data_IF_561922676477
#
_entry.id   IF_561922676477
#
_cell.length_a   1.000
_cell.length_b   1.000
_cell.length_c   1.000
_cell.angle_alpha   90.00
_cell.angle_beta   90.00
_cell.angle_gamma   90.00
#
_symmetry.space_group_name_H-M   'P 1'
#
loop_
_entity.id
_entity.type
_entity.pdbx_description
1 polymer ?
#
# COMPACT_ATOMS: atom_id res chain seq x y z
N UNK A 1 -0.97 22.28 4.71
CA UNK A 1 -0.74 21.59 3.81
C UNK A 1 1.43 20.97 3.86
N UNK A 2 1.17 19.68 4.31
CA UNK A 2 2.54 19.14 4.26
C UNK A 2 3.13 18.67 2.80
N UNK A 3 4.19 18.16 2.37
CA UNK A 3 4.97 18.02 1.17
C UNK A 3 3.78 16.28 0.99
N UNK A 4 3.88 15.79 2.14
CA UNK A 4 2.91 14.21 1.54
C UNK A 4 1.59 14.88 1.24
N UNK A 5 1.04 15.32 1.56
CA UNK A 5 -0.45 15.95 1.66
C UNK A 5 -0.63 16.62 -0.31
N UNK A 6 0.53 17.49 -0.17
CA UNK A 6 0.37 17.65 -1.65
C UNK A 6 0.47 17.11 -2.65
N UNK A 7 1.22 16.21 -2.66
CA UNK A 7 1.51 15.06 -3.24
C UNK A 7 0.71 14.20 -3.79
N UNK A 8 -0.09 13.43 -2.79
CA UNK A 8 -1.30 12.87 -2.71
C UNK A 8 -2.00 13.22 -3.50
N UNK A 9 -2.96 14.46 -2.80
CA UNK A 9 -3.77 15.58 -3.56
C UNK A 9 -3.65 15.52 -4.92
N UNK A 10 -2.57 15.83 -5.47
CA UNK A 10 -1.83 16.16 -6.81
C UNK A 10 -2.41 14.37 -7.58
N UNK A 11 -2.03 13.41 -7.03
CA UNK A 11 -2.26 12.56 -7.48
C UNK A 11 -3.61 11.75 -7.53
N UNK A 12 -4.38 12.02 -6.52
CA UNK A 12 -5.96 11.91 -6.60
C UNK A 12 -6.42 12.76 -7.79
N UNK A 13 -6.16 14.11 -7.58
CA UNK A 13 -6.43 14.89 -9.24
C UNK A 13 -6.17 14.34 -10.56
N UNK A 14 -4.86 14.05 -10.69
CA UNK A 14 -4.52 13.02 -12.13
C UNK A 14 -5.45 11.30 -11.60
N UNK A 15 -5.28 11.06 -11.15
CA UNK A 15 -6.23 9.57 -10.92
C UNK A 15 -7.56 9.93 -11.70
N UNK A 16 -8.17 11.24 -10.94
CA UNK A 16 -9.92 11.85 -11.60
C UNK A 16 -9.83 12.05 -12.68
N UNK A 17 -8.66 13.06 -13.35
CA UNK A 17 -8.91 12.97 -14.69
C UNK A 17 -8.90 12.09 -15.63
N UNK A 18 -7.85 11.00 -14.96
CA UNK A 18 -7.83 9.86 -16.28
C UNK A 18 -9.17 9.13 -16.53
N UNK A 19 -10.24 9.39 -15.51
CA UNK A 19 -11.25 8.13 -15.72
C UNK A 19 -12.62 9.84 -16.12
N UNK A 20 -11.89 10.96 -16.58
CA UNK A 20 -13.03 11.96 -16.44
C UNK A 20 -13.67 12.56 -15.89
N UNK A 21 -13.49 12.23 -14.19
CA UNK A 21 -14.04 13.03 -13.02
C UNK A 21 -13.28 13.96 -12.37
N UNK A 22 -12.85 15.06 -13.44
CA UNK A 22 -12.00 16.30 -12.47
C UNK A 22 -13.04 16.63 -11.97
N UNK A 23 -14.16 16.96 -11.89
CA UNK A 23 -15.58 17.42 -11.30
C UNK A 23 -15.71 16.92 -9.61
N UNK A 24 -15.28 15.60 -9.70
CA UNK A 24 -15.66 15.40 -8.21
C UNK A 24 -13.74 15.72 -7.65
N UNK A 25 -12.84 15.98 -8.43
CA UNK A 25 -11.77 16.65 -7.24
C UNK A 25 -11.72 17.39 -6.88
N UNK A 26 -12.94 18.75 -8.04
CA UNK A 26 -13.14 20.04 -7.00
C UNK A 26 -13.99 20.14 -6.23
N UNK A 27 -14.76 19.08 -5.63
CA UNK A 27 -15.86 18.98 -4.89
C UNK A 27 -15.13 18.57 -3.64
N UNK A 28 -14.46 17.53 -3.58
CA UNK A 28 -13.68 17.20 -2.31
C UNK A 28 -12.54 17.49 -1.68
N UNK A 29 -11.73 19.05 -3.20
CA UNK A 29 -10.90 19.96 -2.35
C UNK A 29 -11.44 21.06 -1.79
N UNK A 30 -12.54 21.49 -2.11
CA UNK A 30 -13.06 22.93 -1.76
C UNK A 30 -13.62 22.40 -0.44
N UNK A 31 -13.36 21.39 0.49
CA UNK A 31 -13.71 20.81 1.86
C UNK A 31 -12.83 20.11 2.90
N UNK A 32 -11.50 20.79 1.87
CA UNK A 32 -10.15 19.91 2.41
C UNK A 32 -9.92 20.48 3.69
N UNK A 33 -9.62 19.45 4.31
CA UNK A 33 -9.27 20.28 6.37
C UNK A 33 -8.27 18.77 6.38
N UNK A 34 -7.12 19.20 6.95
CA UNK A 34 -6.04 17.83 6.86
C UNK A 34 -6.27 17.17 8.32
N UNK A 35 -8.03 16.48 8.22
CA UNK A 35 -8.08 15.77 9.34
C UNK A 35 -8.96 14.35 8.73
N UNK A 36 -9.26 13.19 9.41
CA UNK A 36 -9.50 12.28 9.17
C UNK A 36 -10.83 12.36 8.31
N UNK A 37 -12.20 13.34 9.11
CA UNK A 37 -13.47 13.47 8.39
C UNK A 37 -13.14 14.00 7.06
N UNK A 38 -11.77 14.47 6.57
CA UNK A 38 -11.55 14.83 4.83
C UNK A 38 -12.06 13.14 4.39
N UNK A 39 -11.29 12.37 4.59
CA UNK A 39 -10.46 10.54 4.14
C UNK A 39 -11.84 10.33 3.99
N UNK A 40 -12.76 10.54 5.33
CA UNK A 40 -14.03 10.00 5.28
C UNK A 40 -15.03 10.22 4.30
N UNK A 41 -15.18 11.59 3.68
CA UNK A 41 -15.72 12.50 2.61
C UNK A 41 -15.65 12.20 1.80
N UNK A 42 -14.61 11.91 1.18
CA UNK A 42 -13.57 11.68 0.32
C UNK A 42 -14.28 10.31 -0.31
N UNK A 43 -13.83 9.00 0.73
CA UNK A 43 -14.54 7.85 0.41
C UNK A 43 -16.01 8.00 0.09
N UNK A 44 -16.91 8.63 0.83
CA UNK A 44 -18.15 8.46 0.95
C UNK A 44 -18.62 8.85 -0.90
N UNK A 45 -17.80 10.33 -1.17
CA UNK A 45 -18.02 10.85 -2.56
C UNK A 45 -17.96 9.56 -3.32
N UNK A 46 -16.52 9.27 -3.52
CA UNK A 46 -16.14 8.16 -4.72
C UNK A 46 -16.48 7.24 -4.41
N UNK A 47 -17.40 6.57 -3.48
CA UNK A 47 -18.06 4.77 -3.82
C UNK A 47 -19.12 5.11 -4.47
N UNK A 48 -19.95 6.50 -3.74
CA UNK A 48 -20.80 6.83 -4.58
C UNK A 48 -21.18 7.20 -5.81
N UNK A 49 -20.37 7.57 -6.11
CA UNK A 49 -20.02 8.31 -7.92
C UNK A 49 -19.30 7.19 -8.60
N UNK A 50 -18.59 6.20 -8.26
CA UNK A 50 -17.54 5.39 -8.87
C UNK A 50 -17.68 3.83 -8.88
N UNK A 51 -17.47 3.40 -9.89
CA UNK A 51 -17.70 1.89 -9.87
C UNK A 51 -16.95 1.50 -8.92
N UNK A 52 -16.74 0.47 -8.05
CA UNK A 52 -16.16 -0.06 -7.30
C UNK A 52 -14.35 0.08 -7.87
N UNK A 53 -14.25 -0.78 -8.92
CA UNK A 53 -12.49 -1.17 -9.88
C UNK A 53 -12.65 0.93 -10.35
N UNK A 54 -12.73 1.43 -10.55
CA UNK A 54 -12.60 2.84 -10.72
C UNK A 54 -12.45 3.29 -9.36
N UNK A 55 -12.59 3.00 -8.35
CA UNK A 55 -12.34 3.63 -6.63
C UNK A 55 -10.77 3.15 -6.75
N UNK A 56 -10.97 1.92 -6.63
CA UNK A 56 -9.55 1.41 -6.72
C UNK A 56 -8.41 1.72 -7.04
N UNK A 57 -8.50 1.91 -8.85
CA UNK A 57 -7.86 2.18 -9.40
C UNK A 57 -7.45 3.52 -9.28
N UNK A 58 -8.45 4.74 -9.20
CA UNK A 58 -7.72 6.38 -8.44
C UNK A 58 -7.41 6.09 -7.15
N UNK A 59 -7.82 5.55 -6.05
CA UNK A 59 -7.08 4.98 -4.88
C UNK A 59 -5.39 4.05 -5.29
N UNK A 60 -5.43 3.70 -5.77
CA UNK A 60 -4.12 3.17 -6.22
C UNK A 60 -3.06 3.66 -6.70
N UNK A 61 -3.63 5.03 -7.68
CA UNK A 61 -2.98 5.44 -8.05
C UNK A 61 -2.74 6.90 -7.12
N UNK A 62 -3.04 7.26 -5.87
CA UNK A 62 -2.11 7.90 -5.19
C UNK A 62 -1.26 7.51 -4.08
N UNK A 63 -0.60 5.79 -4.51
CA UNK A 63 0.56 5.23 -3.58
C UNK A 63 1.18 5.88 -3.35
N UNK A 64 2.11 5.92 -2.80
CA UNK A 64 3.72 6.17 -2.32
C UNK A 64 4.55 4.92 -3.11
N UNK A 65 5.38 5.51 -3.90
CA UNK A 65 5.64 4.44 -5.12
C UNK A 65 7.40 3.93 -4.96
N UNK A 66 7.46 2.62 -4.78
CA UNK A 66 8.78 1.86 -4.40
C UNK A 66 10.17 2.53 -5.80
N UNK A 67 11.35 2.75 -5.02
CA UNK A 67 12.04 3.22 -6.20
C UNK A 67 12.51 2.38 -7.05
N UNK A 68 12.75 3.00 -8.44
CA UNK A 68 12.73 1.90 -9.78
C UNK A 68 13.82 1.78 -10.12
N UNK A 69 14.96 1.97 -9.32
CA UNK A 69 16.57 1.34 -9.29
C UNK A 69 16.86 0.08 -9.82
N UNK A 70 16.30 -0.68 -8.85
CA UNK A 70 15.96 -2.17 -8.57
C UNK A 70 14.79 -2.62 -9.89
N UNK A 71 13.76 -2.09 -9.53
CA UNK A 71 12.50 -2.79 -9.99
C UNK A 71 13.56 -2.90 -11.73
N UNK A 72 13.42 -1.75 -12.38
CA UNK A 72 14.55 -1.98 -13.67
C UNK A 72 15.25 -2.81 -14.24
N UNK A 73 16.16 -3.41 -13.27
CA UNK A 73 17.14 -4.60 -13.51
C UNK A 73 15.96 -6.09 -13.28
N UNK A 74 14.88 -5.80 -12.88
CA UNK A 74 14.05 -6.93 -12.34
C UNK A 74 13.26 -7.07 -13.69
N UNK A 75 12.67 -5.44 -14.20
CA UNK A 75 11.80 -5.86 -15.35
C UNK A 75 12.89 -6.67 -16.89
N UNK A 76 14.08 -5.95 -16.63
CA UNK A 76 15.16 -6.07 -17.38
C UNK A 76 15.15 -8.15 -17.64
N UNK A 77 15.38 -8.05 -16.41
CA UNK A 77 15.37 -10.18 -16.65
C UNK A 77 14.19 -10.41 -16.79
N UNK A 78 12.77 -9.98 -16.55
CA UNK A 78 11.44 -10.66 -16.79
C UNK A 78 11.46 -10.58 -18.55
N UNK A 79 11.80 -9.77 -19.02
CA UNK A 79 11.51 -9.72 -20.58
C UNK A 79 12.45 -10.77 -21.32
N UNK A 80 13.29 -10.75 -20.89
CA UNK A 80 14.72 -11.40 -21.28
C UNK A 80 14.50 -13.12 -20.74
N UNK A 81 14.21 -13.44 -20.17
CA UNK A 81 13.83 -14.87 -19.31
C UNK A 81 11.99 -15.49 -19.32
N UNK A 82 11.39 -14.27 -19.55
CA UNK A 82 9.86 -14.73 -19.25
C UNK A 82 9.93 -15.66 -17.86
N UNK A 83 10.41 -15.48 -17.07
CA UNK A 83 10.35 -16.41 -15.82
C UNK A 83 10.57 -15.61 -14.75
N UNK A 84 8.75 -15.65 -13.89
CA UNK A 84 7.98 -14.91 -12.89
C UNK A 84 9.23 -15.48 -11.30
N UNK A 85 8.88 -16.79 -11.45
CA UNK A 85 9.58 -17.15 -10.30
C UNK A 85 11.24 -16.53 -10.18
N UNK A 86 11.64 -16.89 -11.15
CA UNK A 86 12.97 -15.95 -11.16
C UNK A 86 13.00 -14.53 -10.44
N UNK A 87 12.08 -13.69 -11.40
CA UNK A 87 12.32 -12.56 -10.83
C UNK A 87 11.64 -12.42 -9.06
N UNK A 88 10.65 -12.95 -9.17
CA UNK A 88 10.03 -13.10 -8.01
C UNK A 88 11.43 -13.52 -6.73
N UNK A 89 11.96 -14.37 -6.94
CA UNK A 89 13.39 -14.71 -5.85
C UNK A 89 13.91 -13.31 -5.98
N UNK A 90 14.14 -12.88 -7.35
CA UNK A 90 15.60 -11.22 -6.63
C UNK A 90 14.97 -10.39 -5.98
N UNK A 91 13.52 -10.28 -5.95
CA UNK A 91 12.93 -9.29 -5.30
C UNK A 91 12.67 -9.71 -4.09
N UNK A 92 12.55 -10.74 -3.47
CA UNK A 92 13.15 -11.34 -2.05
C UNK A 92 13.94 -11.34 -1.61
N UNK A 93 15.36 -11.55 -2.52
CA UNK A 93 16.58 -11.55 -2.31
C UNK A 93 16.90 -9.94 -2.09
N UNK A 94 16.48 -8.75 -2.62
CA UNK A 94 16.71 -7.47 -2.42
C UNK A 94 16.05 -7.10 -1.20
N UNK A 95 15.06 -7.56 -1.03
CA UNK A 95 14.17 -7.08 0.19
C UNK A 95 14.70 -7.74 1.33
N UNK A 96 14.88 -9.19 1.70
CA UNK A 96 15.56 -9.24 2.67
C UNK A 96 16.94 -8.55 2.86
N UNK A 97 17.68 -8.67 1.93
CA UNK A 97 19.31 -7.75 2.01
C UNK A 97 19.34 -6.21 2.39
N UNK A 98 18.21 -5.63 2.17
CA UNK A 98 18.04 -4.11 2.05
C UNK A 98 17.38 -3.87 3.79
N UNK A 99 16.35 -4.65 3.96
CA UNK A 99 15.01 -4.36 4.95
C UNK A 99 15.94 -4.19 6.35
N UNK A 100 17.29 -5.06 6.61
CA UNK A 100 18.09 -5.34 7.74
C UNK A 100 18.65 -4.08 7.65
N UNK A 101 19.47 -3.61 7.09
CA UNK A 101 20.16 -2.36 7.08
C UNK A 101 19.27 -1.16 7.22
N UNK A 102 18.19 -0.96 6.26
CA UNK A 102 17.10 0.28 6.21
C UNK A 102 16.68 0.37 7.59
N UNK A 103 16.24 -0.88 8.27
CA UNK A 103 15.37 -1.06 9.20
C UNK A 103 16.04 -0.65 10.99
N UNK A 104 17.46 -1.33 10.60
CA UNK A 104 18.77 -1.58 11.71
C UNK A 104 17.73 -2.88 12.56
N UNK A 105 17.25 -3.61 11.74
CA UNK A 105 16.57 -4.85 12.60
C UNK A 105 17.49 -5.73 12.96
N UNK A 106 17.57 -5.90 14.26
CA UNK A 106 17.97 -7.54 15.19
C UNK A 106 17.92 -8.88 14.27
N UNK A 107 18.68 -9.87 14.07
CA UNK A 107 17.95 -11.09 13.47
C UNK A 107 16.62 -11.79 13.98
N UNK A 108 16.48 -11.61 15.47
CA UNK A 108 14.89 -11.80 15.58
C UNK A 108 13.61 -11.23 15.03
N UNK A 109 13.95 -9.90 14.88
CA UNK A 109 12.91 -9.12 13.96
C UNK A 109 12.80 -9.42 12.33
N UNK A 110 14.44 -9.50 12.13
CA UNK A 110 14.38 -10.29 10.75
C UNK A 110 13.11 -11.38 10.28
N UNK A 111 14.00 -12.40 11.12
CA UNK A 111 12.55 -13.62 11.16
C UNK A 111 11.64 -13.60 11.49
N UNK A 112 11.16 -12.62 12.06
CA UNK A 112 9.65 -12.42 12.28
C UNK A 112 9.10 -12.15 10.82
N UNK A 113 9.74 -11.10 10.49
CA UNK A 113 9.43 -10.56 8.76
C UNK A 113 9.45 -11.86 8.12
N UNK A 114 10.17 -12.27 7.91
CA UNK A 114 10.55 -13.47 6.89
C UNK A 114 8.98 -14.56 7.15
N UNK A 115 9.47 -15.48 8.44
CA UNK A 115 8.62 -15.90 8.61
C UNK A 115 7.04 -15.62 8.81
N UNK A 116 7.08 -14.85 8.20
CA UNK A 116 5.13 -14.00 8.46
C UNK A 116 4.83 -13.43 6.68
N UNK A 117 5.52 -13.97 5.89
CA UNK A 117 5.76 -13.50 4.09
C UNK A 117 5.79 -12.07 4.42
N UNK A 118 6.05 -11.40 4.90
CA UNK A 118 6.07 -9.82 5.29
C UNK A 118 7.16 -9.22 4.12
N UNK A 119 6.80 -8.01 3.38
CA UNK A 119 7.67 -7.54 2.60
C UNK A 119 6.78 -7.42 1.06
N UNK A 120 8.08 -6.83 0.71
CA UNK A 120 7.46 -6.56 -0.48
C UNK A 120 7.27 -7.53 -2.15
N UNK A 121 8.07 -8.29 -2.18
CA UNK A 121 8.14 -9.13 -2.80
C UNK A 121 7.04 -10.26 -2.58
N UNK A 122 6.36 -10.15 -1.33
CA UNK A 122 4.72 -11.00 -1.23
C UNK A 122 5.20 -12.65 -1.25
N UNK A 123 4.47 -13.88 -1.06
CA UNK A 123 4.45 -15.23 -1.43
C UNK A 123 4.15 -15.48 -2.99
N UNK A 124 4.50 -16.14 -3.29
CA UNK A 124 4.18 -16.41 -4.84
C UNK A 124 3.81 -17.74 -4.86
N UNK A 125 2.54 -17.92 -5.59
CA UNK A 125 1.72 -19.15 -5.41
C UNK A 125 1.13 -19.24 -6.78
N UNK A 126 1.68 -19.59 -8.24
CA UNK A 126 1.37 -20.22 -9.87
C UNK A 126 1.52 -18.31 -10.20
N UNK A 127 -0.18 -17.74 -10.29
CA UNK A 127 0.12 -16.28 -11.08
C UNK A 127 -0.34 -15.64 -9.95
N UNK A 128 -0.38 -15.80 -8.68
CA UNK A 128 -0.86 -14.71 -7.87
C UNK A 128 0.48 -14.97 -6.43
N UNK A 129 0.50 -13.59 -5.95
CA UNK A 129 0.97 -12.80 -5.09
C UNK A 129 0.47 -11.97 -3.77
N UNK A 130 0.77 -13.13 -2.35
CA UNK A 130 0.27 -12.53 -1.81
C UNK A 130 1.20 -11.34 -0.58
N UNK A 131 0.92 -10.50 -0.86
CA UNK A 131 1.50 -9.41 0.22
C UNK A 131 1.30 -9.25 1.32
N UNK A 132 2.13 -9.45 2.64
CA UNK A 132 1.65 -8.95 3.76
C UNK A 132 2.79 -7.67 4.26
N UNK A 133 1.92 -6.35 4.92
CA UNK A 133 2.65 -5.18 5.21
C UNK A 133 3.51 -5.81 6.27
N UNK A 134 5.15 -4.49 5.69
CA UNK A 134 5.66 -4.40 7.21
C UNK A 134 5.15 -3.26 7.91
N UNK A 135 5.66 -3.61 9.61
CA UNK A 135 5.05 -2.23 10.34
C UNK A 135 5.88 -0.96 9.60
N UNK A 136 5.49 0.15 10.03
CA UNK A 136 5.97 1.27 9.67
C UNK A 136 7.11 2.07 10.25
N UNK A 137 6.63 1.65 12.01
CA UNK A 137 7.63 1.68 12.54
C UNK A 137 8.29 0.83 14.00
N UNK A 138 8.92 0.00 13.12
CA UNK A 138 9.22 -1.83 13.67
C UNK A 138 10.01 -1.65 15.20
N UNK A 139 11.01 -0.92 15.51
CA UNK A 139 11.14 -1.18 17.04
C UNK A 139 9.79 -0.59 18.04
N UNK A 140 9.45 0.08 17.77
CA UNK A 140 8.09 0.76 18.65
C UNK A 140 7.13 -0.67 18.18
N UNK A 141 6.72 -1.06 17.37
CA UNK A 141 6.02 -2.23 17.34
C UNK A 141 6.21 -3.15 17.85
N UNK A 142 7.60 -3.75 17.74
CA UNK A 142 8.18 -4.90 18.42
C UNK A 142 8.50 -4.37 20.18
N UNK A 143 8.09 -3.43 20.69
CA UNK A 143 8.07 -2.74 22.28
C UNK A 143 6.92 -3.16 22.92
N UNK A 144 6.01 -3.21 21.79
CA UNK A 144 4.75 -2.45 22.77
C UNK A 144 3.38 -3.88 22.51
N UNK A 145 3.13 -4.30 23.57
CA UNK A 145 1.97 -5.08 23.39
C UNK A 145 0.96 -5.05 23.37
N UNK A 146 0.23 -3.71 23.69
CA UNK A 146 -0.73 -2.60 23.60
C UNK A 146 -1.28 -2.61 22.09
N UNK A 147 -2.61 -3.46 22.26
CA UNK A 147 -3.24 -3.68 20.77
C UNK A 147 -3.34 -2.07 19.82
N UNK A 148 -3.72 -1.29 20.23
CA UNK A 148 -3.67 -0.14 19.74
C UNK A 148 -2.36 0.44 19.66
N UNK A 149 -1.63 0.90 20.42
CA UNK A 149 -0.26 1.32 19.55
C UNK A 149 0.64 0.20 18.89
N UNK A 150 0.14 -1.00 18.85
CA UNK A 150 0.73 -2.06 17.75
C UNK A 150 -0.11 -1.58 16.57
N UNK A 151 -1.20 -1.43 16.25
CA UNK A 151 -1.65 -1.29 14.79
C UNK A 151 -1.65 0.23 14.32
N UNK A 152 -1.09 1.22 15.66
CA UNK A 152 -0.85 2.77 15.37
C UNK A 152 0.63 2.85 14.82
N UNK A 153 1.46 2.07 15.47
CA UNK A 153 3.02 1.66 14.78
C UNK A 153 2.90 0.82 13.50
N UNK A 154 2.52 -0.23 13.28
CA UNK A 154 2.09 -1.01 11.97
C UNK A 154 2.14 -0.05 10.95
N UNK A 155 0.59 0.83 10.66
CA UNK A 155 0.15 1.61 9.82
C UNK A 155 1.37 3.04 9.39
N UNK A 156 1.37 2.78 8.32
CA UNK A 156 2.25 3.75 7.08
C UNK A 156 1.66 5.03 6.78
N UNK A 157 -0.02 5.25 6.96
CA UNK A 157 -0.56 6.09 6.32
C UNK A 157 -0.64 7.06 7.50
N UNK A 158 -0.03 8.09 7.08
CA UNK A 158 -0.21 9.43 8.75
C UNK A 158 -1.78 9.71 8.68
N UNK A 159 -2.79 9.49 7.85
CA UNK A 159 -4.21 10.02 8.08
C UNK A 159 -4.99 8.47 9.14
N UNK A 160 -4.55 7.34 8.20
CA UNK A 160 -5.52 6.45 8.89
C UNK A 160 -5.17 6.00 10.45
N UNK A 161 -3.74 5.94 10.44
CA UNK A 161 -2.82 5.68 11.72
C UNK A 161 -3.13 6.18 13.20
N UNK A 162 -3.81 7.98 12.75
CA UNK A 162 -4.49 8.50 14.03
C UNK A 162 -5.67 7.81 14.04
N UNK A 163 -6.45 7.47 12.86
CA UNK A 163 -7.91 7.01 13.35
C UNK A 163 -7.70 5.60 13.96
N UNK A 164 -7.19 4.81 13.30
CA UNK A 164 -6.82 3.80 14.42
C UNK A 164 -6.79 3.67 15.75
N UNK A 165 -6.27 4.66 16.57
CA UNK A 165 -6.32 5.06 17.82
C UNK A 165 -7.84 5.16 18.33
N UNK A 166 -9.16 5.80 17.76
CA UNK A 166 -10.24 5.54 17.80
C UNK A 166 -11.28 4.76 17.06
N UNK A 167 -11.82 3.73 17.90
CA UNK A 167 -13.14 2.62 16.89
C UNK A 167 -14.52 3.40 16.66
N UNK A 168 -14.38 4.41 17.14
CA UNK A 168 -15.79 5.61 16.50
C UNK A 168 -15.76 6.18 15.20
N UNK A 169 -14.18 6.23 15.04
CA UNK A 169 -13.89 6.63 13.40
C UNK A 169 -13.77 5.70 12.46
N UNK A 170 -14.11 5.48 11.57
CA UNK A 170 -14.56 4.60 10.86
C UNK A 170 -14.55 4.90 9.65
N UNK A 171 -12.92 4.69 8.65
CA UNK A 171 -12.58 5.07 7.52
C UNK A 171 -12.72 3.94 6.58
N UNK A 172 -13.84 4.13 5.63
CA UNK A 172 -13.64 2.69 4.32
C UNK A 172 -12.50 2.74 3.76
N UNK A 173 -12.50 0.76 3.70
CA UNK A 173 -11.44 0.40 3.41
C UNK A 173 -10.78 0.63 2.26
N UNK A 174 -12.02 0.96 1.47
CA UNK A 174 -11.25 1.17 -0.22
C UNK A 174 -9.72 2.35 0.33
N UNK A 175 -10.27 3.36 0.97
CA UNK A 175 -8.96 3.64 1.00
C UNK A 175 -7.48 3.74 1.37
N UNK A 176 -7.69 2.16 1.41
CA UNK A 176 -6.10 1.33 2.17
C UNK A 176 -5.81 1.15 0.61
N UNK A 177 -6.59 1.01 -0.75
CA UNK A 177 -5.74 0.77 -1.82
C UNK A 177 -4.65 1.66 -2.00
N UNK A 178 -5.02 3.11 -1.74
CA UNK A 178 -3.91 3.75 -1.63
C UNK A 178 -2.02 2.52 -1.26
N UNK A 179 -2.71 2.41 -0.35
CA UNK A 179 -1.37 1.16 0.23
C UNK A 179 -1.03 -0.09 -0.57
N UNK A 180 -2.45 -0.36 -1.24
CA UNK A 180 -1.96 -1.68 -2.41
C UNK A 180 -1.52 -1.46 -3.81
N UNK A 181 -1.76 -0.05 -4.08
CA UNK A 181 -1.32 0.59 -5.59
C UNK A 181 0.51 0.38 -5.43
N UNK A 182 1.20 0.52 -3.96
CA UNK A 182 2.69 0.21 -4.13
C UNK A 182 2.81 -1.22 -4.65
N UNK A 183 2.32 -2.19 -4.33
CA UNK A 183 2.60 -3.49 -4.95
C UNK A 183 2.24 -3.75 -6.57
N UNK A 184 0.96 -2.99 -6.48
CA UNK A 184 0.24 -3.16 -7.99
C UNK A 184 1.35 -2.38 -8.95
N UNK A 185 2.13 -0.79 -8.69
CA UNK A 185 3.48 -0.61 -9.08
C UNK A 185 4.26 -1.09 -9.50
N UNK A 186 4.87 -1.80 -8.11
CA UNK A 186 5.87 -2.77 -8.57
C UNK A 186 5.98 -4.06 -9.67
N UNK A 187 4.87 -4.80 -9.68
CA UNK A 187 4.42 -5.98 -10.30
C UNK A 187 3.84 -5.25 -11.68
N UNK A 188 3.39 -4.48 -11.90
CA UNK A 188 3.16 -3.47 -13.55
C UNK A 188 4.40 -2.88 -14.13
N UNK A 189 5.03 -2.43 -13.44
CA UNK A 189 6.05 -2.12 -13.95
C UNK A 189 7.50 -2.93 -13.99
N UNK A 190 7.47 -4.34 -13.22
CA UNK A 190 8.73 -5.68 -13.69
C UNK A 190 7.71 -6.11 -14.99
N UNK A 191 6.36 -6.68 -15.07
CA UNK A 191 5.66 -7.22 -15.91
C UNK A 191 5.74 -6.59 -17.24
N UNK A 192 5.09 -5.47 -17.26
CA UNK A 192 5.23 -4.15 -18.34
C UNK A 192 3.21 -4.63 -18.44
N UNK A 193 2.84 -4.94 -18.00
CA UNK A 193 1.42 -5.13 -18.27
C UNK A 193 0.19 -4.91 -17.20
N UNK A 194 -1.06 -4.67 -16.89
CA UNK A 194 -1.62 -4.36 -15.66
C UNK A 194 -1.76 -5.79 -15.07
N UNK A 195 -2.09 -5.35 -13.55
CA UNK A 195 -2.25 -6.33 -12.49
C UNK A 195 -3.30 -6.11 -11.79
N UNK A 196 -4.20 -7.45 -11.14
CA UNK A 196 -5.55 -6.53 -10.03
C UNK A 196 -4.99 -6.53 -9.03
N UNK A 197 -5.50 -5.92 -8.20
CA UNK A 197 -4.90 -6.16 -6.53
C UNK A 197 -6.35 -6.00 -6.04
N UNK A 198 -6.27 -6.76 -4.41
CA UNK A 198 -7.35 -6.78 -3.61
C UNK A 198 -6.48 -6.80 -2.46
N UNK A 199 -7.76 -6.43 -1.15
CA UNK A 199 -7.12 -5.79 0.36
C UNK A 199 -7.62 -6.83 0.19
N UNK A 200 -7.01 -8.44 1.30
CA UNK A 200 -7.84 -9.23 1.90
C UNK A 200 -7.70 -9.40 3.49
N UNK A 201 -6.65 -8.53 3.89
CA UNK A 201 -6.83 -8.03 5.39
C UNK A 201 -6.41 -6.82 5.73
N UNK A 202 -7.27 -6.20 6.45
CA UNK A 202 -6.96 -4.65 7.05
C UNK A 202 -7.02 -4.66 8.31
N UNK A 203 -6.27 -3.51 8.59
CA UNK A 203 -6.09 -2.72 10.47
C UNK A 203 -7.14 -2.51 10.09
N UNK A 204 -8.31 -1.49 9.33
CA UNK A 204 -9.56 -0.99 9.70
C UNK A 204 -10.83 -2.03 9.96
N UNK A 205 -10.73 -3.16 9.22
CA UNK A 205 -11.48 -4.28 9.77
C UNK A 205 -10.99 -5.33 11.18
N UNK A 206 -10.46 -4.86 11.60
CA UNK A 206 -9.76 -5.62 12.69
C UNK A 206 -8.74 -6.67 13.03
N UNK A 207 -8.35 -6.67 11.70
CA UNK A 207 -6.78 -7.91 11.40
C UNK A 207 -5.96 -7.43 11.99
N UNK A 208 -5.20 -8.42 12.25
CA UNK A 208 -4.00 -8.12 12.98
C UNK A 208 -2.93 -7.36 11.80
N UNK A 209 -3.21 -8.10 10.07
CA UNK A 209 -1.53 -7.34 9.11
C UNK A 209 -2.75 -6.52 8.09
N UNK A 210 -2.08 -6.37 7.60
CA UNK A 210 -2.68 -6.23 5.73
C UNK A 210 -1.99 -6.56 5.09
N UNK A 211 -2.89 -7.57 4.79
CA UNK A 211 -2.91 -8.80 3.34
C UNK A 211 -3.49 -8.03 1.97
N UNK A 212 -2.50 -8.30 0.88
CA UNK A 212 -2.65 -7.98 -0.76
C UNK A 212 -2.20 -8.56 -1.33
N UNK A 213 -3.83 -9.12 -2.37
CA UNK A 213 -3.50 -10.23 -3.22
C UNK A 213 -2.78 -9.44 -4.53
N UNK A 214 -2.01 -9.59 -5.47
CA UNK A 214 -1.64 -9.35 -6.43
C UNK A 214 -1.67 -10.41 -7.45
N UNK A 215 -2.69 -10.13 -8.59
CA UNK A 215 -3.48 -11.40 -9.86
C UNK A 215 -2.58 -10.73 -10.83
N UNK A 216 -1.01 -11.09 -11.28
CA UNK A 216 -0.55 -10.83 -12.10
C UNK A 216 -0.90 -11.35 -13.61
#
# INVERSE_FOLDING_TARGET
>A
MNDFEKQWLRKLEIGLQKIGREDLFETVNKSHQENIGWSERLMIILNSELAEDEVIDVMCGCACLAPKDYLTILRDEYETTNDLQFVHQLLQQYFEKTIKTYKDLNDKQLKYIIDNDMGMAGKLEGSTITAVKIPKEFHKYFQTEDPVKKRYHYCHCPRIREALKDEDKPVDENYCYCGAGFYRDIWEFILQRPVKVRIVESLLQGDEHCKIKIYL
#
